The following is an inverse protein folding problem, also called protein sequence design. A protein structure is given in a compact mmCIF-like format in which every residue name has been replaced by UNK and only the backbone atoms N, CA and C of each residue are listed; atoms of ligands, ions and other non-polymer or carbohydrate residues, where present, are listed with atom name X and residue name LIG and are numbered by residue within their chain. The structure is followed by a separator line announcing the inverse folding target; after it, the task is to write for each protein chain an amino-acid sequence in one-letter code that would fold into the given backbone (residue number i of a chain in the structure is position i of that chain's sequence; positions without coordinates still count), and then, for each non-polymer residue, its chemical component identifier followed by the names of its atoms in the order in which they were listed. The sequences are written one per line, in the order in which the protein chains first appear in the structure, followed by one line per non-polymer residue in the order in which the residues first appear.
data_IF_364505728323
#
_entry.id   IF_364505728323
#
_cell.length_a   1.000
_cell.length_b   1.000
_cell.length_c   1.000
_cell.angle_alpha   90.00
_cell.angle_beta   90.00
_cell.angle_gamma   90.00
#
_symmetry.space_group_name_H-M   'P 1'
#
loop_
_entity.id
_entity.type
_entity.pdbx_description
1 polymer ?
#
# COMPACT_ATOMS: atom_id res chain seq x y z
N UNK A 1 -6.08 4.92 34.08
CA UNK A 1 -6.21 5.22 32.57
C UNK A 1 -4.87 5.57 32.25
N UNK A 2 -3.78 4.59 31.63
CA UNK A 2 -2.87 5.69 30.77
C UNK A 2 -3.43 6.13 29.45
N UNK A 3 -3.13 7.22 29.41
CA UNK A 3 -3.49 7.81 28.50
C UNK A 3 -2.18 7.46 27.31
N UNK A 4 -3.51 6.95 26.19
CA UNK A 4 -2.46 6.48 24.81
C UNK A 4 -1.93 7.72 24.47
N UNK A 5 -0.11 7.89 24.43
CA UNK A 5 0.01 8.95 23.85
C UNK A 5 0.13 9.46 22.23
N UNK A 6 -0.53 10.41 21.67
CA UNK A 6 -0.93 10.67 20.41
C UNK A 6 0.42 10.67 19.61
N UNK A 7 0.03 10.38 18.34
CA UNK A 7 0.71 10.34 17.30
C UNK A 7 1.33 11.81 17.14
N UNK A 8 2.40 11.57 16.45
CA UNK A 8 3.44 13.14 16.58
C UNK A 8 4.08 12.98 15.12
N UNK A 9 4.01 13.07 13.84
CA UNK A 9 4.17 13.07 12.68
C UNK A 9 5.97 13.72 12.58
N UNK A 10 6.71 12.83 12.38
CA UNK A 10 7.90 12.86 12.23
C UNK A 10 8.62 13.11 13.56
N UNK A 11 8.87 12.35 14.53
CA UNK A 11 8.92 12.03 15.49
C UNK A 11 9.67 10.82 15.49
N UNK A 12 10.53 10.44 16.77
CA UNK A 12 11.70 9.84 16.84
C UNK A 12 11.15 8.41 15.93
N UNK A 13 9.86 7.85 16.38
CA UNK A 13 9.20 6.31 16.05
C UNK A 13 8.84 6.45 14.71
N UNK A 14 8.28 7.46 14.29
CA UNK A 14 7.81 7.90 12.95
C UNK A 14 9.05 7.68 11.96
N UNK A 15 10.03 8.46 12.41
CA UNK A 15 11.23 8.77 11.66
C UNK A 15 12.11 7.06 11.82
N UNK A 16 12.16 6.18 12.61
CA UNK A 16 12.32 5.21 12.78
C UNK A 16 11.65 3.90 11.95
N UNK A 17 10.39 4.02 11.82
CA UNK A 17 9.69 3.52 10.88
C UNK A 17 9.89 3.67 9.50
N UNK A 18 9.54 5.23 8.96
CA UNK A 18 10.13 5.32 7.79
C UNK A 18 11.77 4.57 7.13
N UNK A 19 12.28 5.33 8.28
CA UNK A 19 14.16 4.36 7.67
C UNK A 19 13.82 3.04 7.74
N UNK A 20 13.66 2.25 8.54
CA UNK A 20 12.97 0.62 8.39
C UNK A 20 12.37 -0.15 7.17
N UNK A 21 11.14 1.15 6.63
CA UNK A 21 10.65 0.76 5.61
C UNK A 21 11.58 0.43 4.23
N UNK A 22 12.57 1.71 4.07
CA UNK A 22 13.49 1.66 3.28
C UNK A 22 14.56 0.91 3.52
N UNK A 23 15.19 0.95 4.44
CA UNK A 23 16.53 0.04 4.51
C UNK A 23 16.67 -1.29 4.56
N UNK A 24 15.24 -2.14 4.98
CA UNK A 24 15.12 -3.36 5.39
C UNK A 24 14.87 -4.16 3.95
N UNK A 25 14.22 -3.68 2.98
CA UNK A 25 14.09 -4.42 1.78
C UNK A 25 15.50 -4.69 0.97
N UNK A 26 16.11 -3.41 1.22
CA UNK A 26 17.75 -3.37 0.71
C UNK A 26 18.88 -4.69 1.40
N UNK A 27 18.53 -4.63 2.45
CA UNK A 27 19.05 -5.82 3.42
C UNK A 27 18.95 -7.19 3.08
N UNK A 28 17.53 -7.49 3.09
CA UNK A 28 16.98 -8.78 2.31
C UNK A 28 17.67 -8.68 1.33
N UNK A 29 17.08 -8.15 0.27
CA UNK A 29 17.75 -8.29 -0.88
C UNK A 29 19.63 -8.46 -1.21
N UNK A 30 20.12 -8.10 -0.60
CA UNK A 30 21.61 -7.81 -0.46
C UNK A 30 21.93 -9.26 0.35
N UNK A 31 21.08 -9.92 1.21
CA UNK A 31 21.10 -11.05 1.91
C UNK A 31 20.79 -12.37 0.89
N UNK A 32 19.80 -12.08 0.28
CA UNK A 32 19.50 -13.14 -1.11
C UNK A 32 20.75 -13.27 -1.97
N UNK A 33 20.97 -11.84 -2.69
CA UNK A 33 22.16 -12.12 -3.48
C UNK A 33 23.47 -12.49 -3.00
N UNK A 34 23.82 -12.44 -1.61
CA UNK A 34 25.21 -12.60 -0.83
C UNK A 34 24.88 -14.31 -0.84
N UNK A 35 24.17 -15.02 -0.27
CA UNK A 35 23.85 -16.30 -0.06
C UNK A 35 23.27 -17.09 -1.46
N UNK A 36 22.71 -16.19 -2.54
CA UNK A 36 22.09 -17.08 -3.80
C UNK A 36 21.30 -18.36 -3.44
N UNK A 37 20.96 -18.10 -2.20
CA UNK A 37 19.63 -19.36 -1.78
C UNK A 37 18.09 -19.01 -2.13
N UNK A 38 17.79 -20.19 -2.71
CA UNK A 38 16.22 -20.05 -3.17
C UNK A 38 15.52 -20.21 -1.60
N UNK A 39 16.25 -20.81 -0.61
CA UNK A 39 15.36 -21.15 0.65
C UNK A 39 15.42 -19.76 1.35
N UNK A 40 16.63 -18.84 1.86
CA UNK A 40 16.67 -17.75 2.08
C UNK A 40 15.73 -17.01 1.75
N UNK A 41 15.03 -16.50 0.32
CA UNK A 41 14.64 -15.87 -0.75
C UNK A 41 13.05 -16.12 -0.05
N UNK A 42 13.02 -17.74 -0.07
CA UNK A 42 11.29 -18.36 0.16
C UNK A 42 11.11 -17.81 1.80
N UNK A 43 11.88 -17.97 2.58
CA UNK A 43 12.00 -18.00 4.25
C UNK A 43 11.88 -16.18 4.36
N UNK A 44 11.85 -15.20 3.38
CA UNK A 44 11.84 -13.73 3.74
C UNK A 44 10.51 -13.83 3.19
N UNK A 45 9.92 -14.33 1.93
CA UNK A 45 8.90 -13.63 1.01
C UNK A 45 8.11 -14.34 2.16
N UNK A 46 7.89 -15.59 2.58
CA UNK A 46 7.07 -16.35 3.60
C UNK A 46 6.95 -14.85 4.98
N UNK A 47 8.15 -14.91 5.96
CA UNK A 47 7.79 -13.73 6.73
C UNK A 47 7.18 -12.60 6.63
N UNK A 48 7.23 -12.23 5.02
CA UNK A 48 6.39 -10.75 4.88
C UNK A 48 5.00 -11.25 4.62
N UNK A 49 4.69 -12.21 3.99
CA UNK A 49 3.70 -12.92 3.90
C UNK A 49 2.78 -13.29 5.07
N UNK A 50 3.58 -14.15 5.75
CA UNK A 50 2.89 -14.27 7.71
C UNK A 50 2.73 -13.10 8.30
N UNK A 51 3.70 -11.87 8.06
CA UNK A 51 3.79 -11.05 9.32
C UNK A 51 2.77 -10.06 8.81
N UNK A 52 2.24 -10.22 7.37
CA UNK A 52 1.06 -8.82 6.99
C UNK A 52 -0.45 -10.14 7.29
N UNK A 53 -0.13 -10.77 6.94
CA UNK A 53 -1.89 -12.02 7.24
C UNK A 53 -1.78 -12.11 8.89
N UNK A 54 -0.95 -12.00 9.64
CA UNK A 54 -0.95 -12.16 11.26
C UNK A 54 -1.30 -10.96 12.19
N UNK A 55 -0.63 -9.89 11.68
CA UNK A 55 -0.99 -8.74 12.06
C UNK A 55 -2.48 -8.07 11.13
N UNK A 56 -3.05 -8.71 10.02
CA UNK A 56 -4.32 -8.31 9.79
C UNK A 56 -5.63 -8.68 10.88
N UNK A 57 -5.04 -10.58 11.27
CA UNK A 57 -5.59 -11.18 11.76
C UNK A 57 -5.65 -10.85 13.50
N UNK A 58 -4.66 -10.62 13.91
CA UNK A 58 -4.48 -9.84 15.20
C UNK A 58 -5.12 -8.41 15.76
N UNK A 59 -5.63 -7.42 14.52
CA UNK A 59 -6.00 -6.30 14.22
C UNK A 59 -7.42 -6.64 14.30
N UNK A 60 -8.39 -7.44 13.37
CA UNK A 60 -9.26 -7.65 13.15
C UNK A 60 -10.01 -8.13 14.07
N UNK A 61 -9.27 -9.07 15.79
CA UNK A 61 -9.72 -9.18 16.89
C UNK A 61 -9.70 -8.87 17.95
N UNK A 62 -8.83 -7.75 17.91
CA UNK A 62 -8.64 -6.57 19.00
C UNK A 62 -9.62 -5.56 18.80
N UNK A 63 -9.73 -5.10 17.69
CA UNK A 63 -10.96 -4.27 17.30
C UNK A 63 -12.01 -5.01 17.38
N UNK A 64 -12.48 -6.10 17.00
CA UNK A 64 -13.87 -7.07 17.23
C UNK A 64 -13.91 -6.46 19.44
N UNK A 65 -12.97 -7.01 19.76
CA UNK A 65 -12.76 -7.40 21.44
C UNK A 65 -13.35 -5.72 21.38
N UNK A 66 -13.01 -5.01 21.27
CA UNK A 66 -12.70 -3.78 21.83
C UNK A 66 -14.53 -3.19 22.15
N UNK A 67 -15.43 -3.74 21.07
CA UNK A 67 -16.85 -3.56 20.89
C UNK A 67 -16.60 -2.14 20.06
N UNK A 68 -16.02 -1.69 19.81
CA UNK A 68 -16.15 0.30 19.00
C UNK A 68 -16.28 0.07 17.46
N UNK A 69 -16.54 -0.90 17.05
CA UNK A 69 -16.80 -1.01 15.88
C UNK A 69 -17.89 -2.50 15.54
N UNK A 70 -18.69 -2.03 14.38
CA UNK A 70 -19.59 -2.64 13.64
C UNK A 70 -18.69 -3.80 12.97
N UNK A 71 -19.60 -5.25 12.44
CA UNK A 71 -18.66 -5.97 11.90
C UNK A 71 -18.70 -5.42 10.33
N UNK A 72 -19.54 -4.78 9.61
CA UNK A 72 -19.39 -3.88 8.29
C UNK A 72 -17.92 -3.52 8.00
N UNK A 73 -18.04 -2.86 9.42
CA UNK A 73 -16.53 -1.83 9.63
C UNK A 73 -14.94 -2.43 9.60
N UNK A 74 -15.06 -3.91 9.46
CA UNK A 74 -14.32 -5.06 9.65
C UNK A 74 -13.80 -5.76 8.31
N UNK A 75 -15.02 -5.67 7.08
CA UNK A 75 -14.34 -5.88 6.07
C UNK A 75 -13.50 -5.31 5.21
N UNK A 76 -12.59 -6.25 4.79
CA UNK A 76 -11.19 -6.14 4.00
C UNK A 76 -11.47 -5.23 2.80
N UNK A 77 -12.16 -4.21 2.60
CA UNK A 77 -12.83 -3.03 1.68
C UNK A 77 -11.57 -2.19 1.11
N UNK A 78 -10.28 -1.64 2.39
CA UNK A 78 -9.63 -0.54 2.10
C UNK A 78 -8.41 -0.84 0.86
N UNK A 79 -8.07 0.22 0.57
CA UNK A 79 -7.36 -0.09 -0.81
C UNK A 79 -5.93 -0.63 -0.43
N UNK A 80 -5.55 -0.72 1.12
CA UNK A 80 -4.41 -1.20 1.46
C UNK A 80 -4.72 -2.70 1.71
N UNK A 81 -5.92 -3.18 1.89
CA UNK A 81 -5.98 -4.72 2.53
C UNK A 81 -6.05 -5.82 1.01
N UNK A 82 -6.47 -4.85 0.06
CA UNK A 82 -6.42 -5.04 -1.38
C UNK A 82 -4.88 -5.33 -1.70
N UNK A 83 -4.52 -4.19 -1.32
CA UNK A 83 -3.01 -4.16 -1.77
C UNK A 83 -2.15 -5.30 -1.08
N UNK A 84 -2.47 -5.56 -0.14
CA UNK A 84 -1.26 -6.89 0.72
C UNK A 84 -1.74 -7.73 0.36
N UNK A 85 -3.03 -8.11 -0.13
CA UNK A 85 -3.52 -9.51 -0.70
C UNK A 85 -2.50 -9.46 -2.49
N UNK A 86 -2.65 -8.34 -2.77
CA UNK A 86 -1.67 -8.74 -4.09
C UNK A 86 -0.45 -8.57 -4.48
N UNK A 87 0.08 -7.93 -3.12
CA UNK A 87 1.31 -7.79 -2.96
C UNK A 87 2.07 -9.26 -2.28
N UNK A 88 0.83 -9.65 -2.08
CA UNK A 88 1.41 -11.24 -1.52
C UNK A 88 1.54 -12.60 -2.47
N UNK A 89 0.24 -12.57 -3.75
CA UNK A 89 -0.14 -12.84 -4.59
C UNK A 89 1.41 -12.77 -5.38
N UNK A 90 1.97 -11.12 -5.67
CA UNK A 90 3.32 -10.99 -6.55
C UNK A 90 4.42 -11.65 -6.18
N UNK A 91 4.40 -11.85 -4.58
CA UNK A 91 6.02 -12.07 -4.22
C UNK A 91 6.16 -13.59 -4.03
N UNK A 92 4.74 -14.50 -4.21
CA UNK A 92 5.03 -15.89 -4.08
C UNK A 92 4.90 -16.50 -6.02
N UNK A 93 4.39 -15.34 -6.81
CA UNK A 93 3.75 -15.63 -8.38
C UNK A 93 5.11 -15.17 -9.08
N UNK A 94 5.58 -13.99 -8.79
CA UNK A 94 6.40 -13.29 -9.10
C UNK A 94 6.05 -13.12 -10.71
N UNK A 95 4.84 -13.05 -11.18
CA UNK A 95 4.17 -12.73 -12.15
C UNK A 95 3.73 -11.01 -12.39
N UNK A 96 4.40 -10.16 -13.14
CA UNK A 96 4.54 -8.65 -13.87
C UNK A 96 3.11 -8.45 -14.00
N UNK A 97 1.54 -9.17 -14.17
CA UNK A 97 0.75 -8.49 -14.31
C UNK A 97 0.08 -7.93 -12.52
N UNK A 98 0.56 -9.28 -11.99
CA UNK A 98 0.44 -8.99 -10.45
C UNK A 98 1.21 -7.73 -9.50
N UNK A 99 2.66 -8.20 -9.98
CA UNK A 99 3.41 -7.38 -9.22
C UNK A 99 2.77 -5.14 -9.95
N UNK A 100 2.58 -5.15 -11.15
CA UNK A 100 1.68 -4.24 -11.57
C UNK A 100 1.53 -3.43 -10.53
N UNK A 101 0.21 -4.49 -10.26
CA UNK A 101 -1.15 -3.91 -9.14
C UNK A 101 -0.22 -3.40 -7.84
N UNK A 102 0.23 -4.71 -7.79
CA UNK A 102 1.35 -4.74 -6.10
C UNK A 102 2.18 -2.98 -5.95
N UNK A 103 2.71 -2.58 -7.03
CA UNK A 103 3.73 -1.81 -7.01
C UNK A 103 2.95 -0.23 -7.62
N UNK A 104 1.37 0.26 -8.35
CA UNK A 104 0.83 1.13 -8.13
C UNK A 104 0.28 1.17 -7.06
N UNK A 105 -0.18 0.37 -6.16
CA UNK A 105 -1.59 0.30 -4.93
C UNK A 105 -0.67 0.45 -4.02
N UNK A 106 0.68 -0.50 -3.57
CA UNK A 106 1.61 -0.56 -3.02
C UNK A 106 2.49 1.10 -2.45
N UNK A 107 3.20 1.49 -3.63
CA UNK A 107 3.69 3.02 -3.65
C UNK A 107 3.06 3.79 -4.00
N UNK A 108 1.68 3.52 -4.37
CA UNK A 108 0.57 5.11 -5.01
C UNK A 108 -0.05 5.10 -3.23
N UNK A 109 -0.62 4.07 -2.99
CA UNK A 109 -1.18 4.06 -2.16
C UNK A 109 -0.82 4.27 -0.49
N UNK A 110 0.02 3.07 -0.12
CA UNK A 110 0.42 3.03 1.33
C UNK A 110 1.56 4.08 1.59
N UNK A 111 2.44 4.50 0.67
CA UNK A 111 3.27 5.27 0.96
C UNK A 111 2.86 6.57 1.44
N UNK A 112 1.69 7.29 0.92
CA UNK A 112 0.89 8.54 1.04
C UNK A 112 0.58 7.97 3.26
N UNK A 113 0.12 6.99 3.53
CA UNK A 113 -0.32 6.97 4.62
C UNK A 113 1.05 6.74 5.75
N UNK A 114 2.53 6.05 5.21
CA UNK A 114 3.34 5.79 5.46
C UNK A 114 3.97 7.43 6.06
N UNK A 115 3.22 8.12 5.15
CA UNK A 115 4.44 9.56 5.15
C UNK A 115 3.35 10.57 6.10
N UNK A 116 2.40 10.67 5.64
CA UNK A 116 1.03 11.43 6.50
C UNK A 116 -0.25 10.77 6.96
N UNK A 117 0.13 9.83 7.97
CA UNK A 117 -0.99 8.78 8.25
C UNK A 117 -2.10 9.33 9.21
N UNK A 118 -2.99 9.25 8.59
CA UNK A 118 -4.35 8.96 9.60
C UNK A 118 -4.42 8.43 10.77
N UNK A 119 -3.60 8.50 11.53
CA UNK A 119 -3.58 8.16 13.25
C UNK A 119 -3.54 8.60 14.23
N UNK A 120 -4.24 8.36 15.29
CA UNK A 120 -4.69 9.18 16.42
C UNK A 120 -3.45 8.66 17.35
N UNK A 121 -3.03 7.45 17.39
CA UNK A 121 -2.12 6.51 18.42
C UNK A 121 -0.84 6.73 18.20
N UNK A 122 0.15 7.33 18.98
CA UNK A 122 1.46 6.88 19.14
C UNK A 122 1.98 5.99 19.42
N UNK A 123 3.10 5.43 19.85
CA UNK A 123 3.85 4.57 20.12
C UNK A 123 3.91 4.88 21.95
N UNK A 124 3.82 3.79 22.14
CA UNK A 124 3.47 2.52 22.12
C UNK A 124 2.43 1.87 21.58
N UNK A 125 1.16 2.28 21.10
CA UNK A 125 0.27 1.78 20.86
C UNK A 125 -0.13 0.87 19.94
N UNK A 126 -0.90 -0.55 20.59
CA UNK A 126 -0.91 -1.82 19.32
C UNK A 126 -1.51 -1.31 18.33
N UNK A 127 -2.46 -0.01 17.96
CA UNK A 127 -2.82 0.40 16.56
C UNK A 127 -1.70 1.60 15.71
N UNK A 128 -0.43 1.79 16.43
CA UNK A 128 0.69 2.69 15.92
C UNK A 128 1.33 1.22 15.07
N UNK A 129 1.05 0.47 15.99
CA UNK A 129 2.04 -0.77 14.97
C UNK A 129 1.12 -1.84 14.23
N UNK A 130 0.07 -2.13 14.64
CA UNK A 130 -0.70 -2.49 13.34
C UNK A 130 -0.66 -1.87 11.92
N UNK A 131 -1.05 -0.44 11.87
CA UNK A 131 -1.01 0.71 11.17
C UNK A 131 0.24 0.46 10.23
N UNK A 132 1.98 1.07 11.06
CA UNK A 132 3.01 0.96 10.26
C UNK A 132 3.38 -0.35 9.55
N UNK A 133 2.97 -1.58 10.40
CA UNK A 133 3.55 -3.05 10.17
C UNK A 133 2.42 -3.38 8.48
N UNK A 134 1.05 -3.34 8.86
CA UNK A 134 0.50 -3.53 7.66
C UNK A 134 1.26 -2.42 6.14
N UNK A 135 1.43 -0.96 6.18
CA UNK A 135 1.81 -0.54 5.33
C UNK A 135 3.22 -0.49 5.07
N UNK A 136 4.12 -0.80 6.07
CA UNK A 136 5.76 -0.84 5.86
C UNK A 136 5.86 -1.98 4.48
N UNK A 137 5.12 -3.16 5.58
CA UNK A 137 5.93 -4.45 4.68
C UNK A 137 5.31 -4.67 3.76
N UNK A 138 4.02 -3.82 3.03
CA UNK A 138 3.35 -3.92 1.53
C UNK A 138 4.72 -2.87 0.82
N UNK A 139 5.02 -1.99 1.30
CA UNK A 139 6.17 -1.74 0.59
C UNK A 139 7.60 -1.78 0.37
N UNK A 140 7.58 -2.94 1.24
CA UNK A 140 8.78 -3.50 1.38
C UNK A 140 9.01 -4.74 0.45
N UNK A 141 7.83 -5.12 0.29
CA UNK A 141 7.50 -6.48 -0.47
C UNK A 141 7.77 -5.96 -1.99
N UNK A 142 7.22 -4.60 -2.34
CA UNK A 142 7.21 -4.19 -3.67
C UNK A 142 8.75 -4.10 -3.68
N UNK A 143 9.30 -2.97 -3.32
CA UNK A 143 10.74 -3.19 -3.32
C UNK A 143 11.75 -3.99 -3.49
N UNK A 144 11.51 -5.22 -2.13
CA UNK A 144 11.93 -6.42 -2.50
C UNK A 144 12.02 -7.02 -3.51
N UNK A 145 10.73 -7.20 -4.10
CA UNK A 145 10.29 -7.64 -5.65
C UNK A 145 10.92 -7.18 -6.66
N UNK A 146 11.42 -5.53 -6.64
CA UNK A 146 12.15 -4.99 -7.98
C UNK A 146 13.89 -5.30 -7.53
N UNK A 147 14.32 -5.07 -6.42
CA UNK A 147 15.18 -5.54 -6.11
C UNK A 147 16.07 -6.90 -6.65
N UNK A 148 15.24 -7.98 -6.22
CA UNK A 148 15.68 -8.98 -6.50
C UNK A 148 15.22 -9.69 -7.32
N UNK A 149 14.08 -9.47 -8.52
CA UNK A 149 13.88 -9.89 -9.86
C UNK A 149 13.83 -8.59 -10.35
N UNK A 150 13.98 -7.98 -10.50
CA UNK A 150 14.16 -6.55 -11.33
C UNK A 150 12.94 -6.49 -11.64
N UNK A 151 12.07 -6.71 -11.29
CA UNK A 151 9.96 -6.63 -11.71
C UNK A 151 9.99 -4.85 -11.79
N UNK A 152 9.79 -4.90 -12.88
CA UNK A 152 9.05 -3.16 -13.27
C UNK A 152 7.75 -2.90 -13.90
N UNK A 153 6.99 -2.05 -13.91
CA UNK A 153 5.85 -2.09 -14.70
C UNK A 153 6.24 -1.66 -16.09
N UNK A 154 5.55 -2.58 -16.98
CA UNK A 154 5.91 -2.71 -17.95
C UNK A 154 4.98 -1.98 -19.38
N UNK A 155 5.49 -1.29 -20.35
CA UNK A 155 4.03 -0.48 -21.26
C UNK A 155 3.07 -0.87 -20.97
N UNK A 156 1.80 0.17 -20.83
CA UNK A 156 0.58 -0.19 -20.79
C UNK A 156 0.00 -0.29 -19.50
N UNK A 157 1.16 -0.92 -18.36
CA UNK A 157 0.77 -1.33 -17.26
C UNK A 157 -0.19 -0.51 -16.00
N UNK A 158 -0.09 1.22 -16.38
CA UNK A 158 -0.95 2.44 -16.14
C UNK A 158 -2.46 1.43 -16.22
N UNK A 159 -2.66 1.25 -17.91
CA UNK A 159 -4.43 0.72 -18.18
C UNK A 159 -4.64 -0.61 -17.87
N UNK A 160 -3.95 -1.44 -17.60
CA UNK A 160 -3.89 -2.68 -17.02
C UNK A 160 -4.53 -2.40 -15.20
N UNK A 161 -3.32 -1.54 -14.93
CA UNK A 161 -3.76 -1.04 -13.00
C UNK A 161 -4.87 -0.65 -13.07
N UNK A 162 -5.55 0.64 -14.17
CA UNK A 162 -5.99 1.31 -13.87
C UNK A 162 -7.69 0.70 -14.46
N UNK A 163 -7.57 -1.01 -14.83
CA UNK A 163 -8.96 -1.26 -15.09
C UNK A 163 -9.22 -2.14 -13.42
N UNK A 164 -7.90 -2.92 -12.69
CA UNK A 164 -7.67 -3.28 -11.52
C UNK A 164 -8.52 -2.04 -10.56
N UNK A 165 -7.99 -0.85 -10.69
CA UNK A 165 -8.89 0.11 -9.99
C UNK A 165 -10.15 0.53 -9.80
N UNK A 166 -10.40 0.36 -10.73
CA UNK A 166 -12.29 0.37 -11.52
C UNK A 166 -13.07 -0.79 -10.84
N UNK A 167 -12.68 -2.04 -11.02
CA UNK A 167 -13.26 -3.37 -10.47
C UNK A 167 -13.10 -3.26 -8.81
N UNK A 168 -12.12 -2.82 -8.10
CA UNK A 168 -11.88 -2.06 -7.12
C UNK A 168 -12.99 -0.87 -6.56
N UNK A 169 -12.85 -0.10 -7.32
CA UNK A 169 -13.83 1.08 -7.19
C UNK A 169 -15.32 0.67 -7.02
N UNK A 170 -15.38 -0.11 -8.11
CA UNK A 170 -17.20 -0.81 -8.46
C UNK A 170 -17.52 -1.24 -6.91
N UNK A 171 -16.77 -2.32 -6.66
CA UNK A 171 -16.96 -3.58 -5.51
C UNK A 171 -16.87 -2.43 -4.13
N UNK A 172 -15.98 -1.99 -4.13
CA UNK A 172 -16.12 -0.65 -2.72
C UNK A 172 -17.17 0.48 -2.50
N UNK A 173 -17.21 1.08 -3.60
CA UNK A 173 -19.35 1.60 -3.75
C UNK A 173 -19.95 1.28 -3.68
N UNK A 174 -20.25 0.02 -4.10
CA UNK A 174 -21.31 -1.05 -3.62
C UNK A 174 -21.99 -1.27 -2.42
N UNK A 175 -20.57 -2.27 -1.89
CA UNK A 175 -20.06 -2.31 -0.44
C UNK A 175 -20.79 -0.80 0.41
N UNK A 176 -19.74 0.10 0.16
CA UNK A 176 -20.14 1.59 1.07
C UNK A 176 -21.87 1.76 1.04
N UNK A 177 -22.49 1.64 -0.28
CA UNK A 177 -23.72 2.14 -0.11
C UNK A 177 -24.48 1.13 0.32
N UNK A 178 -23.94 -0.07 0.73
CA UNK A 178 -25.19 -1.21 1.05
C UNK A 178 -24.57 -1.09 2.99
N UNK A 179 -23.63 -1.11 3.28
CA UNK A 179 -23.34 -1.23 4.51
C UNK A 179 -23.18 0.41 5.11
N UNK A 180 -23.72 1.32 4.66
CA UNK A 180 -23.15 3.02 5.11
C UNK A 180 -21.52 3.07 5.68
N UNK A 181 -20.77 2.16 5.61
CA UNK A 181 -19.48 2.55 5.64
C UNK A 181 -18.47 3.21 4.32
N UNK A 182 -17.79 3.63 4.98
CA UNK A 182 -16.87 4.94 4.10
C UNK A 182 -15.59 4.03 3.83
N UNK A 183 -15.73 3.07 2.91
CA UNK A 183 -14.25 2.44 2.45
C UNK A 183 -13.36 3.09 1.43
N UNK A 184 -12.30 3.32 1.55
CA UNK A 184 -11.61 4.21 0.35
C UNK A 184 -12.10 5.27 0.39
N UNK A 185 -12.72 6.22 1.42
CA UNK A 185 -13.12 7.25 1.31
C UNK A 185 -14.26 8.11 0.16
N UNK A 186 -14.93 6.80 -0.56
CA UNK A 186 -15.79 6.72 -1.68
C UNK A 186 -17.22 7.58 -1.49
N UNK A 187 -17.65 7.61 -0.10
CA UNK A 187 -18.65 8.35 0.22
C UNK A 187 -18.91 9.68 0.66
N UNK A 188 -17.42 10.10 1.34
CA UNK A 188 -16.80 11.12 2.17
C UNK A 188 -15.32 11.46 2.13
N UNK A 189 -15.31 12.79 2.21
CA UNK A 189 -13.66 12.73 2.32
C UNK A 189 -13.41 12.42 4.02
N UNK A 190 -11.89 12.01 3.87
CA UNK A 190 -11.81 11.61 5.05
C UNK A 190 -11.50 12.87 6.36
N UNK A 191 -11.53 12.57 7.51
CA UNK A 191 -11.88 13.96 9.12
C UNK A 191 -10.47 14.36 8.83
N UNK A 192 -9.23 13.63 8.54
CA UNK A 192 -7.71 14.07 8.60
C UNK A 192 -7.70 14.92 7.53
N UNK A 193 -7.00 16.17 7.75
CA UNK A 193 -6.06 16.89 6.25
C UNK A 193 -5.53 15.53 5.83
N UNK A 194 -5.81 15.34 4.02
CA UNK A 194 -5.41 14.30 3.34
C UNK A 194 -5.11 15.21 2.17
N UNK A 195 -4.05 14.67 0.85
CA UNK A 195 -4.22 15.17 -0.30
C UNK A 195 -6.49 14.91 -0.99
N UNK A 196 -7.09 14.16 -0.71
CA UNK A 196 -8.48 14.45 -0.91
C UNK A 196 -9.04 15.70 -0.52
N UNK A 197 -8.65 16.54 0.81
CA UNK A 197 -9.33 17.75 0.48
C UNK A 197 -9.14 18.46 -0.06
N UNK A 198 -8.52 18.61 -1.26
CA UNK A 198 -8.36 19.39 -2.20
C UNK A 198 -9.30 19.27 -3.30
N UNK A 199 -9.87 18.01 -3.20
CA UNK A 199 -10.90 17.96 -3.87
C UNK A 199 -12.16 18.65 -3.98
N UNK A 200 -13.02 18.34 -5.06
CA UNK A 200 -14.53 19.14 -4.84
C UNK A 200 -15.39 18.41 -3.68
N UNK A 201 -15.92 19.50 -3.39
CA UNK A 201 -17.21 18.94 -1.85
C UNK A 201 -18.61 18.26 -2.37
N UNK A 202 -18.72 18.84 -3.67
CA UNK A 202 -19.79 17.96 -5.17
C UNK A 202 -19.34 16.40 -5.04
N UNK A 203 -20.35 15.36 -4.42
CA UNK A 203 -19.96 13.84 -4.65
C UNK A 203 -19.65 13.35 -5.69
N UNK A 204 -20.56 13.83 -7.15
CA UNK A 204 -20.29 13.17 -8.61
C UNK A 204 -19.01 13.73 -9.07
N UNK A 205 -18.69 15.07 -9.01
CA UNK A 205 -16.88 15.81 -8.89
C UNK A 205 -16.00 15.29 -8.23
N UNK A 206 -16.17 15.11 -6.90
CA UNK A 206 -14.96 14.15 -5.83
C UNK A 206 -14.90 12.87 -6.61
N UNK A 207 -15.62 12.17 -6.85
CA UNK A 207 -15.10 10.67 -7.63
C UNK A 207 -14.43 10.95 -8.76
N UNK A 208 -14.93 12.13 -9.59
CA UNK A 208 -14.25 11.67 -10.97
C UNK A 208 -12.82 12.90 -10.54
N UNK A 209 -12.57 13.26 -9.65
CA UNK A 209 -11.28 14.21 -9.25
C UNK A 209 -10.52 13.13 -8.73
N UNK A 210 -10.47 12.07 -7.82
CA UNK A 210 -10.14 10.90 -7.22
C UNK A 210 -9.72 10.03 -8.85
N UNK A 211 -9.92 9.63 -9.41
CA UNK A 211 -9.92 8.89 -10.63
C UNK A 211 -8.95 9.65 -11.81
N UNK A 212 -8.72 11.48 -11.80
CA UNK A 212 -8.08 11.82 -12.07
C UNK A 212 -7.10 12.10 -11.29
N UNK A 213 -6.86 12.01 -9.88
CA UNK A 213 -5.76 11.71 -9.36
C UNK A 213 -5.47 10.83 -8.79
N UNK A 214 -6.12 9.49 -9.62
CA UNK A 214 -5.12 8.06 -9.07
C UNK A 214 -4.23 8.14 -10.63
N UNK A 215 -4.79 8.08 -11.51
CA UNK A 215 -4.04 7.94 -12.70
C UNK A 215 -2.97 9.28 -13.14
N UNK A 216 -3.24 10.38 -12.01
CA UNK A 216 -1.72 11.58 -12.30
C UNK A 216 -0.85 10.36 -11.09
N UNK A 217 -1.41 9.99 -10.06
CA UNK A 217 -0.06 8.96 -9.67
C UNK A 217 0.59 7.92 -10.54
N UNK A 218 -0.44 7.16 -11.10
CA UNK A 218 -0.24 6.45 -11.80
C UNK A 218 1.29 6.50 -13.10
N UNK A 219 1.11 7.58 -13.46
CA UNK A 219 1.94 8.35 -14.83
C UNK A 219 2.93 8.58 -13.58
N UNK A 220 3.08 9.31 -12.68
CA UNK A 220 4.40 9.94 -12.14
C UNK A 220 4.88 8.50 -11.69
N UNK A 221 4.36 7.38 -11.29
CA UNK A 221 4.85 6.61 -10.37
C UNK A 221 6.03 5.30 -11.74
N UNK A 222 4.93 5.88 -12.90
CA UNK A 222 5.45 4.99 -14.20
C UNK A 222 6.70 5.82 -15.06
N UNK A 223 6.80 7.08 -14.98
CA UNK A 223 7.74 8.30 -15.29
C UNK A 223 8.75 7.42 -15.57
N UNK A 224 9.72 7.22 -14.13
CA UNK A 224 10.94 7.17 -14.53
C UNK A 224 11.47 5.31 -15.56
N UNK A 225 10.76 4.73 -15.78
CA UNK A 225 10.36 3.45 -16.32
C UNK A 225 9.95 3.82 -17.71
N UNK A 226 9.09 4.85 -18.21
CA UNK A 226 9.27 5.30 -19.30
C UNK A 226 10.72 6.01 -19.89
N UNK A 227 11.13 6.96 -18.89
CA UNK A 227 12.35 7.86 -19.27
C UNK A 227 13.50 6.91 -19.64
N UNK A 228 13.53 5.88 -19.15
CA UNK A 228 14.61 4.67 -18.90
C UNK A 228 14.40 3.76 -20.03
N UNK A 229 13.36 3.44 -20.82
CA UNK A 229 13.08 2.36 -21.83
C UNK A 229 13.42 3.35 -22.94
N UNK A 230 12.70 4.74 -23.21
CA UNK A 230 13.12 5.66 -24.27
C UNK A 230 14.89 6.10 -24.17
N UNK A 231 15.51 6.12 -23.31
CA UNK A 231 16.81 6.34 -23.28
C UNK A 231 17.43 4.91 -23.86
N UNK A 232 17.26 3.69 -23.34
CA UNK A 232 18.03 2.33 -24.26
C UNK A 232 17.04 2.59 -25.36
N UNK A 233 16.49 2.84 -26.28
CA UNK A 233 15.54 2.54 -27.18
C UNK A 233 16.80 3.39 -28.69
N UNK A 234 17.02 4.76 -27.91
CA UNK A 234 18.07 5.59 -28.75
C UNK A 234 19.47 5.04 -28.49
N UNK A 235 19.89 4.21 -27.94
CA UNK A 235 21.30 4.07 -27.81
C UNK A 235 21.22 2.65 -28.38
N UNK A 236 20.04 1.82 -29.09
CA UNK A 236 20.52 1.02 -29.72
C UNK A 236 19.88 1.02 -31.15
N UNK A 237 19.80 2.18 -31.83
CA UNK A 237 19.69 2.84 -33.17
C UNK A 237 20.59 4.08 -33.42
N UNK A 238 21.55 4.12 -32.53
CA UNK A 238 22.61 5.37 -32.88
C UNK A 238 23.77 4.27 -32.70
#
# INVERSE_FOLDING_TARGET
MNSTPPFHPYGTAHLIVIFLTIALPFAFAALVRWTKSSLVERIIVGAFSLTLVLNYLVYLRLVRQSGAVSWEQLLPLQLCDWAMVVVIIAMWTRRPGWFEVAYFWGIGGTVQAVLTPNLPYGFPDFRFFSFFVSHCVIIMGVIFLMLVHHLRPRPFSIIRVFAWTEVYFIITLAADKITGVNYGFLLHKPEAKTLLNILSDNHPLYLFEMHVLALAFFVVLYLPFAIYDLARRKIKYA
#
